data_IF_445488299998
#
_entry.id   IF_445488299998
#
_cell.length_a   1.000
_cell.length_b   1.000
_cell.length_c   1.000
_cell.angle_alpha   90.00
_cell.angle_beta   90.00
_cell.angle_gamma   90.00
#
_symmetry.space_group_name_H-M   'P 1'
#
loop_
_entity.id
_entity.type
_entity.pdbx_description
1 polymer ?
#
# COMPACT_ATOMS: atom_id res chain seq x y z
N UNK A 1 -2.05 7.91 13.20
CA UNK A 1 -3.06 8.89 11.96
C UNK A 1 -3.60 7.77 10.99
N UNK A 2 -5.52 8.76 10.63
CA UNK A 2 -6.04 8.20 10.12
C UNK A 2 -6.04 8.60 8.72
N UNK A 3 -5.97 7.95 7.17
CA UNK A 3 -6.20 8.70 6.28
C UNK A 3 -7.66 9.56 6.24
N UNK A 4 -6.83 10.51 5.05
CA UNK A 4 -8.37 11.59 4.59
C UNK A 4 -8.43 11.47 3.26
N UNK A 5 -9.30 11.38 2.91
CA UNK A 5 -9.58 11.43 1.17
C UNK A 5 -9.19 11.86 0.44
N UNK A 6 -8.39 13.41 1.17
CA UNK A 6 -7.90 14.31 0.21
C UNK A 6 -6.22 13.58 -0.01
N UNK A 7 -5.66 12.27 0.66
CA UNK A 7 -4.66 11.75 0.53
C UNK A 7 -4.97 10.63 -0.42
N UNK A 8 -6.03 10.09 -0.24
CA UNK A 8 -5.88 9.00 -1.69
C UNK A 8 -5.84 9.21 -3.05
N UNK A 9 -4.52 8.38 -4.21
CA UNK A 9 -4.73 8.76 -5.00
C UNK A 9 -5.80 9.56 -6.42
N UNK A 10 -6.00 10.25 -6.83
CA UNK A 10 -6.79 11.06 -7.09
C UNK A 10 -6.85 10.06 -8.80
N UNK A 11 -6.00 9.52 -9.52
CA UNK A 11 -5.98 8.99 -10.70
C UNK A 11 -6.48 7.34 -10.86
N UNK A 12 -7.15 7.31 -9.36
CA UNK A 12 -7.61 6.11 -9.33
C UNK A 12 -9.13 6.03 -8.47
N UNK A 13 -10.23 4.98 -8.57
CA UNK A 13 -11.37 5.60 -7.95
C UNK A 13 -11.40 4.75 -6.46
N UNK A 14 -11.03 5.19 -4.90
CA UNK A 14 -10.57 5.13 -3.76
C UNK A 14 -12.36 5.19 -3.16
N UNK A 15 -12.60 3.94 -2.37
CA UNK A 15 -13.20 4.04 -0.98
C UNK A 15 -12.60 3.88 0.02
N UNK A 16 -13.13 4.63 1.10
CA UNK A 16 -12.90 4.14 2.58
C UNK A 16 -14.01 3.61 2.98
N UNK A 17 -13.70 2.14 2.93
CA UNK A 17 -14.96 1.46 3.81
C UNK A 17 -14.84 1.42 5.34
N UNK A 18 -13.81 0.82 6.34
CA UNK A 18 -13.61 0.83 7.07
C UNK A 18 -12.64 1.89 7.59
N UNK A 19 -12.79 2.12 8.92
CA UNK A 19 -11.72 3.24 9.95
C UNK A 19 -11.65 2.56 11.22
N UNK A 20 -11.15 1.36 11.81
CA UNK A 20 -10.63 0.88 12.69
C UNK A 20 -9.17 1.63 13.89
N UNK A 21 -9.23 2.40 14.69
CA UNK A 21 -8.27 2.66 15.30
C UNK A 21 -7.03 2.66 15.08
N UNK A 22 -6.58 1.91 14.52
CA UNK A 22 -5.35 1.34 14.04
C UNK A 22 -4.66 1.09 12.37
N UNK A 23 -6.22 1.34 12.08
CA UNK A 23 -6.65 0.22 10.37
C UNK A 23 -7.36 0.70 9.59
N UNK A 24 -7.32 1.12 8.55
CA UNK A 24 -8.21 1.91 8.06
C UNK A 24 -8.03 0.92 6.31
N UNK A 25 -9.33 0.75 6.37
CA UNK A 25 -9.82 -0.38 4.44
C UNK A 25 -10.05 0.41 4.16
N UNK A 26 -9.33 0.49 3.08
CA UNK A 26 -9.29 1.27 1.40
C UNK A 26 -9.96 0.34 0.02
N UNK A 27 -11.17 0.49 -0.44
CA UNK A 27 -10.90 -0.27 -1.36
C UNK A 27 -10.69 0.54 -2.68
N UNK A 28 -9.85 -0.05 -4.19
CA UNK A 28 -9.48 0.75 -4.72
C UNK A 28 -9.79 -0.31 -6.09
N UNK A 29 -10.23 0.25 -7.07
CA UNK A 29 -10.20 -0.34 -8.53
C UNK A 29 -8.77 -0.67 -9.35
N UNK A 30 -7.61 -1.07 -8.62
CA UNK A 30 -6.58 -2.23 -8.93
C UNK A 30 -6.93 -3.03 -9.52
N UNK A 31 -6.14 -3.14 -10.67
CA UNK A 31 -6.27 -4.75 -11.57
C UNK A 31 -4.81 -5.21 -11.86
N UNK A 32 -3.91 -4.41 -11.84
CA UNK A 32 -2.28 -5.26 -12.20
C UNK A 32 -1.30 -4.13 -10.99
N UNK A 33 -0.23 -5.07 -11.41
CA UNK A 33 0.57 -5.27 -10.34
C UNK A 33 1.38 -3.60 -10.43
N UNK A 34 1.28 -2.68 -11.98
CA UNK A 34 1.59 -1.27 -11.91
C UNK A 34 0.71 -0.57 -11.77
N UNK A 35 -1.01 -0.97 -11.70
CA UNK A 35 -1.45 -0.01 -10.70
C UNK A 35 -1.22 0.08 -9.10
N UNK A 36 -0.49 -0.83 -8.54
CA UNK A 36 -0.61 -0.94 -7.11
C UNK A 36 0.96 0.05 -6.59
N UNK A 37 2.10 -0.02 -8.20
CA UNK A 37 3.29 0.93 -8.03
C UNK A 37 2.53 2.30 -7.88
N UNK A 38 1.39 2.48 -9.21
CA UNK A 38 0.97 4.15 -9.37
C UNK A 38 0.46 4.78 -8.22
N UNK A 39 -0.22 3.41 -7.17
CA UNK A 39 -1.31 4.22 -6.42
C UNK A 39 -0.18 4.06 -5.23
N UNK A 40 0.60 3.53 -4.64
CA UNK A 40 1.98 3.61 -3.86
C UNK A 40 2.45 4.85 -3.80
N UNK A 41 2.90 5.44 -5.09
CA UNK A 41 3.73 6.71 -5.42
C UNK A 41 2.73 8.28 -5.25
N UNK A 42 1.79 7.81 -5.71
CA UNK A 42 0.81 9.13 -5.45
C UNK A 42 0.31 9.37 -4.57
N UNK A 43 -0.01 7.98 -3.51
CA UNK A 43 0.06 8.24 -2.14
C UNK A 43 0.97 8.43 -1.13
N UNK A 44 1.87 8.33 -1.63
CA UNK A 44 2.90 8.51 -1.18
C UNK A 44 3.15 10.29 -1.44
N UNK A 45 3.04 10.51 -2.76
CA UNK A 45 3.47 12.31 -2.79
C UNK A 45 2.09 12.88 -2.00
N UNK A 46 1.28 12.73 -1.98
CA UNK A 46 -0.58 13.17 -1.37
C UNK A 46 -0.17 13.27 0.17
N UNK A 47 0.66 12.13 0.49
CA UNK A 47 0.88 11.59 2.11
C UNK A 47 2.63 12.31 2.50
N UNK A 48 3.14 13.09 2.01
CA UNK A 48 4.24 13.24 1.86
C UNK A 48 5.12 12.08 2.46
N UNK A 49 4.97 10.50 1.91
CA UNK A 49 5.57 9.74 3.31
C UNK A 49 6.45 8.61 1.74
N UNK A 50 7.65 8.52 1.93
CA UNK A 50 8.28 7.40 1.60
C UNK A 50 7.72 5.88 1.11
N UNK A 51 7.23 5.21 1.01
CA UNK A 51 6.84 4.09 1.42
C UNK A 51 7.91 2.87 0.39
N UNK A 52 8.35 1.97 1.24
CA UNK A 52 9.36 1.41 1.00
C UNK A 52 9.13 0.10 0.58
N UNK A 53 8.61 -1.01 -0.32
CA UNK A 53 8.88 -2.03 -0.57
C UNK A 53 9.18 -3.42 0.83
N UNK A 54 9.01 -3.78 1.61
CA UNK A 54 8.96 -4.94 2.33
C UNK A 54 8.98 -6.03 2.14
N UNK A 55 7.99 -6.57 1.22
CA UNK A 55 7.29 -7.68 0.86
C UNK A 55 6.52 -8.25 -0.13
N UNK A 56 6.98 -8.86 -1.46
CA UNK A 56 5.74 -8.99 -2.65
C UNK A 56 5.73 -10.11 -2.46
N UNK A 57 4.21 -10.79 -2.68
CA UNK A 57 4.09 -12.39 -2.64
C UNK A 57 3.27 -12.04 -4.54
N UNK A 58 4.00 -11.67 -5.50
CA UNK A 58 3.63 -12.67 -7.33
C UNK A 58 3.05 -13.53 -7.23
N UNK A 59 1.94 -13.37 -7.65
CA UNK A 59 0.93 -14.26 -8.33
C UNK A 59 0.34 -15.81 -6.88
N UNK A 60 -0.34 -15.49 -6.35
CA UNK A 60 -1.46 -16.55 -5.97
C UNK A 60 -2.86 -17.35 -6.45
N UNK A 61 -3.16 -18.73 -6.51
CA UNK A 61 -4.10 -19.08 -6.99
C UNK A 61 -5.81 -17.91 -6.83
N UNK A 62 -5.75 -17.00 -5.85
CA UNK A 62 -6.73 -16.05 -5.53
C UNK A 62 -6.45 -14.84 -5.60
N UNK A 63 -5.05 -14.21 -5.96
CA UNK A 63 -4.15 -13.35 -5.99
C UNK A 63 -3.52 -12.65 -7.33
N UNK A 64 -3.94 -11.29 -8.08
CA UNK A 64 -2.95 -10.99 -8.93
C UNK A 64 -0.95 -10.53 -7.85
N UNK A 65 -1.88 -9.91 -7.22
CA UNK A 65 -0.73 -9.74 -5.90
C UNK A 65 -0.66 -9.56 -4.73
N UNK A 66 0.48 -9.39 -3.86
CA UNK A 66 0.26 -8.93 -2.40
C UNK A 66 1.58 -8.28 -2.00
N UNK A 67 1.43 -7.00 -1.78
CA UNK A 67 2.51 -6.28 -2.00
C UNK A 67 2.16 -5.22 -0.22
N UNK A 68 3.90 -5.92 0.61
CA UNK A 68 3.68 -4.76 2.02
C UNK A 68 4.53 -3.60 2.02
N UNK A 69 4.22 -2.77 2.50
CA UNK A 69 4.94 -1.45 2.39
C UNK A 69 5.14 -1.14 3.57
N UNK A 70 6.13 -0.20 4.04
CA UNK A 70 6.74 0.43 5.13
C UNK A 70 6.71 1.73 5.01
N UNK A 71 6.59 2.29 5.78
CA UNK A 71 7.10 3.83 5.79
C UNK A 71 8.44 3.82 6.12
N UNK A 72 8.47 4.96 5.52
CA UNK A 72 10.50 4.95 5.05
C UNK A 72 10.62 6.81 6.05
N UNK A 73 9.96 6.82 6.95
CA UNK A 73 10.51 7.66 8.13
C UNK A 73 11.78 8.56 7.80
N UNK A 74 12.36 9.55 6.91
CA UNK A 74 13.48 9.64 6.85
C UNK A 74 14.28 10.48 8.58
N UNK A 75 13.70 10.43 9.24
CA UNK A 75 14.15 11.14 10.87
C UNK A 75 14.42 10.27 11.44
N UNK A 76 13.84 9.00 11.83
CA UNK A 76 13.90 8.21 13.46
C UNK A 76 14.88 7.55 13.11
N UNK A 77 16.21 7.09 13.61
CA UNK A 77 17.14 6.53 14.09
C UNK A 77 17.96 6.16 12.87
N UNK A 78 18.57 7.96 12.08
CA UNK A 78 19.80 7.23 10.97
C UNK A 78 20.80 7.04 11.50
N UNK A 79 21.32 5.94 11.17
CA UNK A 79 22.90 5.78 11.31
C UNK A 79 23.18 6.97 10.72
N UNK A 80 24.39 7.65 11.32
CA UNK A 80 25.39 8.01 11.20
C UNK A 80 26.03 7.98 9.51
N UNK A 81 26.19 8.75 9.09
CA UNK A 81 26.44 9.05 6.99
C UNK A 81 27.86 8.35 7.09
N UNK A 82 29.09 8.38 8.45
CA UNK A 82 29.90 7.53 8.11
C UNK A 82 29.62 5.63 8.31
N UNK A 83 28.87 5.67 9.40
CA UNK A 83 28.26 4.06 8.94
C UNK A 83 27.22 3.60 7.61
N UNK A 84 26.87 4.79 7.15
CA UNK A 84 26.19 4.14 5.53
C UNK A 84 26.82 3.63 5.05
N UNK A 85 27.30 2.62 4.37
CA UNK A 85 28.04 1.93 3.45
C UNK A 85 26.70 1.64 2.14
N UNK A 86 26.01 1.85 1.87
CA UNK A 86 25.12 1.16 1.03
C UNK A 86 24.12 2.79 0.78
N UNK A 87 23.98 3.92 1.61
CA UNK A 87 23.40 4.91 1.25
C UNK A 87 21.72 4.93 1.13
N UNK A 88 20.86 3.77 1.59
CA UNK A 88 19.64 3.89 1.82
C UNK A 88 19.79 2.92 3.21
N UNK A 89 19.86 4.18 4.43
CA UNK A 89 19.09 3.30 5.73
C UNK A 89 17.60 2.95 5.64
N UNK A 90 17.97 1.68 5.96
CA UNK A 90 16.56 0.55 5.89
C UNK A 90 15.54 0.23 7.30
N UNK A 91 15.92 0.99 8.06
CA UNK A 91 16.17 1.11 9.68
C UNK A 91 15.15 2.32 9.86
N UNK A 92 13.75 2.69 9.56
CA UNK A 92 12.79 3.39 9.99
C UNK A 92 11.78 2.16 10.52
N UNK A 93 12.35 2.55 11.83
CA UNK A 93 11.32 2.13 13.00
C UNK A 93 9.68 2.24 12.93
N UNK A 94 9.37 2.58 11.97
CA UNK A 94 7.70 2.66 12.17
C UNK A 94 7.31 1.76 11.71
N UNK A 95 5.72 2.17 12.91
CA UNK A 95 5.45 0.66 12.85
C UNK A 95 4.26 0.83 11.59
N UNK A 96 4.09 1.95 11.10
CA UNK A 96 2.98 2.31 9.37
C UNK A 96 3.16 1.20 8.68
N UNK A 97 2.83 0.57 8.39
CA UNK A 97 2.43 -0.37 7.07
C UNK A 97 1.15 0.01 6.39
N UNK A 98 1.48 0.04 5.13
CA UNK A 98 0.52 -0.74 3.98
C UNK A 98 0.37 -1.65 3.37
N UNK A 99 -0.73 -2.51 3.59
CA UNK A 99 -1.04 -3.73 2.94
C UNK A 99 -1.66 -3.99 1.17
N UNK A 100 -1.53 -3.85 -0.14
CA UNK A 100 -2.19 -3.85 -1.37
C UNK A 100 -2.19 -5.52 -1.28
N UNK A 101 -3.47 -5.75 -1.66
CA UNK A 101 -3.68 -6.99 -2.16
C UNK A 101 -4.68 -6.87 -3.46
N UNK A 102 -4.56 -7.52 -4.41
CA UNK A 102 -5.26 -7.20 -6.09
C UNK A 102 -5.38 -8.82 -6.01
N UNK A 103 -7.07 -8.53 -5.87
CA UNK A 103 -7.97 -10.44 -6.37
C UNK A 103 -7.87 -9.89 -7.55
N UNK A 104 -7.75 -11.60 -7.93
CA UNK A 104 -7.94 -11.75 -9.49
C UNK A 104 -9.52 -11.87 -9.90
N UNK A 105 -9.79 -11.30 -10.94
CA UNK A 105 -11.29 -11.54 -11.27
C UNK A 105 -11.75 -12.31 -11.73
N UNK A 106 -11.89 -13.27 -10.86
CA UNK A 106 -12.84 -14.78 -11.07
C UNK A 106 -14.32 -14.92 -10.76
N UNK A 107 -15.09 -15.75 -10.89
CA UNK A 107 -16.27 -15.71 -10.41
C UNK A 107 -16.89 -15.84 -9.11
N UNK A 108 -15.60 -16.74 -8.44
CA UNK A 108 -15.43 -17.54 -7.52
C UNK A 108 -15.01 -15.89 -6.13
N UNK A 109 -14.34 -15.44 -6.90
CA UNK A 109 -14.04 -14.02 -5.64
C UNK A 109 -15.11 -13.28 -5.77
N UNK A 110 -16.10 -13.17 -7.19
CA UNK A 110 -17.07 -12.24 -7.32
C UNK A 110 -18.62 -13.02 -6.11
N UNK A 111 -18.49 -13.85 -5.99
CA UNK A 111 -19.23 -15.15 -5.74
C UNK A 111 -19.11 -14.12 -4.22
N UNK A 112 -17.78 -14.21 -3.33
CA UNK A 112 -17.39 -14.18 -1.94
C UNK A 112 -16.88 -12.69 -1.83
N UNK A 113 -16.81 -11.70 -2.45
CA UNK A 113 -16.53 -10.34 -2.10
C UNK A 113 -17.62 -9.57 -2.66
N UNK A 114 -18.49 -9.06 -2.58
CA UNK A 114 -19.17 -7.91 -2.63
C UNK A 114 -18.85 -6.98 -3.58
N UNK A 115 -17.30 -5.95 -3.27
CA UNK A 115 -17.00 -5.57 -3.80
C UNK A 115 -16.32 -5.90 -5.51
N UNK A 116 -16.27 -7.08 -5.42
CA UNK A 116 -15.76 -7.71 -6.28
C UNK A 116 -17.23 -7.82 -7.32
N UNK A 117 -18.09 -7.58 -7.09
CA UNK A 117 -19.45 -7.95 -8.44
C UNK A 117 -19.52 -6.68 -8.71
N UNK A 118 -19.30 -5.99 -8.87
CA UNK A 118 -19.60 -4.69 -9.45
C UNK A 118 -18.28 -4.04 -10.39
N UNK A 119 -17.97 -5.02 -10.45
CA UNK A 119 -16.39 -4.69 -11.95
C UNK A 119 -16.65 -5.49 -12.76
#
# INVERSE_FOLDING_TARGET
>A
MAIQNSNLPPSLVNEIVEIVEDETVVRSNLKSVSDVYSWIEEYGRTSDTKWNLRSSRPSGTKLVCWHKFACHHSEFHKVPKSQNKRGISKNSNCPTTITIKVKLDTQNVKKKDEYAKVC
#
